data_IF_018058083625
#
_entry.id   IF_018058083625
#
_cell.length_a   1.000
_cell.length_b   1.000
_cell.length_c   1.000
_cell.angle_alpha   90.00
_cell.angle_beta   90.00
_cell.angle_gamma   90.00
#
_symmetry.space_group_name_H-M   'P 1'
#
loop_
_entity.id
_entity.type
_entity.pdbx_description
1 polymer ?
#
# COMPACT_ATOMS: atom_id res chain seq x y z
N UNK A 1 -1.26 35.16 14.43
CA UNK A 1 -2.05 34.13 14.95
C UNK A 1 -2.77 33.57 14.28
N UNK A 2 -2.46 33.19 13.21
CA UNK A 2 -3.07 31.85 12.23
C UNK A 2 -3.93 30.58 13.19
N UNK A 3 -5.47 30.94 13.20
CA UNK A 3 -5.53 29.46 14.04
C UNK A 3 -5.11 28.07 12.92
N UNK A 4 -4.70 27.44 13.66
CA UNK A 4 -4.47 25.78 12.85
C UNK A 4 -4.93 25.22 12.14
N UNK A 5 -4.69 24.81 11.20
CA UNK A 5 -5.06 23.64 10.06
C UNK A 5 -5.69 22.15 10.82
N UNK A 6 -6.24 22.23 12.08
CA UNK A 6 -6.28 21.42 13.26
C UNK A 6 -7.57 20.54 12.68
N UNK A 7 -8.18 21.58 11.83
CA UNK A 7 -9.89 20.68 11.75
C UNK A 7 -9.90 19.91 10.69
N UNK A 8 -9.11 19.57 9.84
CA UNK A 8 -8.68 18.63 8.58
C UNK A 8 -8.32 17.46 8.81
N UNK A 9 -7.46 17.57 9.97
CA UNK A 9 -6.86 16.08 10.52
C UNK A 9 -7.63 15.38 11.31
N UNK A 10 -8.90 15.53 12.04
CA UNK A 10 -9.48 14.99 13.02
C UNK A 10 -10.04 13.29 12.23
N UNK A 11 -10.14 13.19 10.92
CA UNK A 11 -11.00 12.16 10.57
C UNK A 11 -9.81 11.54 9.47
N UNK A 12 -8.47 12.01 8.89
CA UNK A 12 -7.39 11.74 8.56
C UNK A 12 -6.88 10.41 8.80
N UNK A 13 -7.14 9.54 8.66
CA UNK A 13 -6.46 7.49 8.87
C UNK A 13 -5.00 8.34 8.14
N UNK A 14 -4.33 7.96 9.10
CA UNK A 14 -2.67 7.76 8.97
C UNK A 14 -2.28 6.35 8.39
N UNK A 15 -1.19 6.42 7.11
CA UNK A 15 -0.36 4.67 7.47
C UNK A 15 -0.11 4.94 8.48
N UNK A 16 0.27 5.56 9.51
CA UNK A 16 0.98 4.61 11.00
C UNK A 16 0.15 4.01 11.71
N UNK A 17 -1.35 4.87 11.74
CA UNK A 17 -2.54 4.47 12.40
C UNK A 17 -3.02 2.76 11.73
N UNK A 18 -2.74 2.84 10.25
CA UNK A 18 -3.49 1.38 9.92
C UNK A 18 -2.42 0.67 10.32
N UNK A 19 -1.12 0.86 9.72
CA UNK A 19 -0.25 -0.48 10.57
C UNK A 19 -0.13 -0.81 11.63
N UNK A 20 -0.23 -0.06 12.75
CA UNK A 20 -0.22 -0.26 14.30
C UNK A 20 -1.41 -0.79 14.41
N UNK A 21 -2.92 -0.25 14.01
CA UNK A 21 -3.69 -1.30 13.97
C UNK A 21 -4.13 -2.80 13.45
N UNK A 22 -3.15 -2.56 12.56
CA UNK A 22 -2.83 -4.32 12.23
C UNK A 22 -1.96 -5.46 12.66
N UNK A 23 -0.91 -4.47 13.48
CA UNK A 23 -0.11 -5.80 14.60
C UNK A 23 -1.05 -5.58 15.70
N UNK A 24 -1.46 -4.81 16.09
CA UNK A 24 -2.37 -4.96 17.16
C UNK A 24 -3.35 -6.15 17.67
N UNK A 25 -4.09 -6.24 16.36
CA UNK A 25 -4.72 -7.40 16.02
C UNK A 25 -3.95 -8.51 15.74
N UNK A 26 -2.63 -8.28 15.08
CA UNK A 26 -2.29 -9.72 15.01
C UNK A 26 -1.86 -10.31 15.96
N UNK A 27 -1.12 -9.24 16.71
CA UNK A 27 -0.30 -9.59 18.30
C UNK A 27 -1.88 -10.40 19.35
N UNK A 28 -2.91 -9.54 19.16
CA UNK A 28 -4.28 -10.01 20.32
C UNK A 28 -4.87 -11.53 19.62
N UNK A 29 -4.59 -11.77 18.62
CA UNK A 29 -4.90 -12.58 18.03
C UNK A 29 -3.82 -13.89 17.99
N UNK A 30 -2.87 -13.55 18.71
CA UNK A 30 -1.71 -14.49 19.02
C UNK A 30 -1.15 -15.48 17.69
N UNK A 31 -0.97 -14.59 16.47
CA UNK A 31 -0.49 -15.32 15.28
C UNK A 31 0.86 -14.31 15.20
N UNK A 32 1.26 -15.77 14.97
CA UNK A 32 3.19 -15.83 14.17
C UNK A 32 3.55 -15.41 15.95
N UNK A 33 3.32 -15.49 16.85
CA UNK A 33 3.97 -15.67 18.66
C UNK A 33 4.87 -16.21 18.60
N UNK A 34 5.65 -17.93 17.69
CA UNK A 34 6.30 -18.45 18.11
C UNK A 34 7.92 -17.82 17.38
N UNK A 35 7.58 -16.54 16.64
CA UNK A 35 8.73 -15.85 15.87
C UNK A 35 8.97 -14.23 16.16
N UNK A 36 10.23 -14.15 16.12
CA UNK A 36 10.83 -12.74 17.14
C UNK A 36 9.76 -11.49 16.28
N UNK A 37 9.29 -10.37 17.02
CA UNK A 37 8.32 -9.40 17.27
C UNK A 37 8.86 -8.42 15.43
N UNK A 38 10.04 -8.55 15.08
CA UNK A 38 10.66 -7.77 14.17
C UNK A 38 10.25 -8.88 12.57
N UNK A 39 10.25 -9.59 12.87
CA UNK A 39 10.20 -10.81 11.88
C UNK A 39 8.68 -10.66 11.26
N UNK A 40 7.79 -10.78 12.16
CA UNK A 40 6.38 -10.63 11.69
C UNK A 40 5.67 -9.94 11.05
N UNK A 41 5.17 -10.54 9.64
CA UNK A 41 4.45 -9.63 9.04
C UNK A 41 3.78 -8.44 9.62
N UNK A 42 3.79 -7.42 8.62
CA UNK A 42 3.45 -6.04 8.76
C UNK A 42 1.90 -5.73 7.82
N UNK A 43 1.50 -4.51 8.15
CA UNK A 43 0.21 -4.13 7.00
C UNK A 43 0.99 -4.46 5.37
N UNK A 44 2.39 -4.04 5.29
CA UNK A 44 3.04 -3.88 3.53
C UNK A 44 2.92 -5.29 3.37
N UNK A 45 2.87 -6.24 3.77
CA UNK A 45 2.86 -7.53 2.89
C UNK A 45 1.41 -7.94 2.75
N UNK A 46 0.46 -7.28 2.49
CA UNK A 46 -1.07 -7.18 1.84
C UNK A 46 -0.41 -6.96 0.48
N UNK A 47 0.05 -6.24 -0.06
CA UNK A 47 0.29 -6.00 -1.00
C UNK A 47 1.23 -7.17 -2.01
N UNK A 48 2.40 -7.40 -1.12
CA UNK A 48 2.71 -8.79 -1.70
C UNK A 48 1.72 -9.91 -2.01
N UNK A 49 0.65 -10.55 -1.24
CA UNK A 49 -0.17 -11.31 -1.52
C UNK A 49 -1.07 -11.06 -2.46
N UNK A 50 -1.23 -9.91 -2.23
CA UNK A 50 -1.86 -9.31 -3.48
C UNK A 50 -1.76 -9.16 -4.63
N UNK A 51 -0.55 -9.14 -4.50
CA UNK A 51 0.88 -9.05 -6.22
C UNK A 51 1.04 -10.65 -6.87
N UNK A 52 1.19 -11.62 -5.66
CA UNK A 52 1.47 -12.75 -5.55
C UNK A 52 -0.21 -13.36 -6.21
N UNK A 53 -1.15 -13.41 -5.77
CA UNK A 53 -2.42 -13.75 -6.48
C UNK A 53 -2.89 -13.47 -7.89
N UNK A 54 -2.42 -11.76 -8.31
CA UNK A 54 -2.73 -11.92 -9.41
C UNK A 54 -1.56 -12.45 -10.47
N UNK A 55 -0.22 -12.63 -10.11
CA UNK A 55 0.77 -13.73 -11.11
C UNK A 55 0.04 -14.92 -10.83
N UNK A 56 -0.58 -15.31 -10.07
CA UNK A 56 -1.03 -16.36 -10.15
C UNK A 56 -2.19 -17.45 -10.94
N UNK A 57 -3.26 -15.98 -11.04
CA UNK A 57 -4.29 -15.59 -12.16
C UNK A 57 -3.62 -15.35 -13.35
N UNK A 58 -1.98 -15.26 -14.09
CA UNK A 58 -2.39 -14.43 -14.83
C UNK A 58 -2.04 -13.18 -15.46
N UNK A 59 -2.68 -12.61 -14.24
CA UNK A 59 -2.41 -11.01 -14.74
C UNK A 59 -0.93 -10.47 -14.25
N UNK A 60 -0.49 -9.24 -14.78
CA UNK A 60 0.95 -8.42 -14.77
C UNK A 60 0.30 -7.98 -13.46
N UNK A 61 1.26 -7.91 -11.99
CA UNK A 61 0.78 -7.04 -11.14
C UNK A 61 1.54 -5.97 -11.24
N UNK A 62 2.22 -5.81 -12.02
CA UNK A 62 3.43 -4.47 -11.89
C UNK A 62 2.30 -3.16 -12.63
N UNK A 63 1.79 -2.83 -13.45
CA UNK A 63 0.87 -1.71 -13.61
C UNK A 63 0.05 -1.69 -12.66
N UNK A 64 -0.45 -2.55 -11.49
CA UNK A 64 -1.01 -2.54 -10.68
C UNK A 64 -0.28 -1.72 -9.05
N UNK A 65 0.51 -2.46 -9.27
CA UNK A 65 1.60 -1.79 -8.16
C UNK A 65 2.60 -0.91 -8.29
N UNK A 66 1.96 0.50 -9.46
CA UNK A 66 2.85 1.50 -9.61
C UNK A 66 3.96 1.20 -9.59
N UNK A 67 4.68 0.03 -9.87
CA UNK A 67 6.10 0.21 -10.04
C UNK A 67 6.33 0.67 -11.60
N UNK A 68 7.09 2.14 -11.42
CA UNK A 68 7.67 2.51 -12.38
C UNK A 68 8.98 1.76 -13.13
N UNK A 69 8.96 0.67 -13.90
CA UNK A 69 10.34 0.33 -14.42
C UNK A 69 11.36 1.66 -14.13
N UNK A 70 12.78 1.00 -13.77
CA UNK A 70 13.62 2.07 -13.53
C UNK A 70 14.38 2.70 -14.43
N UNK A 71 13.70 3.24 -15.72
CA UNK A 71 14.12 3.82 -16.08
C UNK A 71 13.15 5.07 -17.03
N UNK A 72 12.81 5.88 -15.76
CA UNK A 72 11.92 6.86 -16.15
C UNK A 72 12.60 8.07 -15.15
N UNK A 73 13.67 8.32 -15.87
CA UNK A 73 14.67 9.71 -16.01
C UNK A 73 13.65 10.51 -17.16
N UNK A 74 12.38 10.68 -16.59
CA UNK A 74 11.75 11.99 -17.02
C UNK A 74 11.77 12.92 -16.39
N UNK A 75 13.24 13.77 -16.53
CA UNK A 75 13.47 15.36 -16.04
C UNK A 75 12.45 16.30 -17.09
N UNK A 76 10.39 16.30 -17.07
CA UNK A 76 10.55 17.40 -17.87
C UNK A 76 9.39 18.09 -17.13
N UNK A 77 10.09 19.40 -17.24
CA UNK A 77 9.25 20.82 -16.69
C UNK A 77 7.77 21.16 -17.10
N UNK A 78 6.71 20.24 -16.48
CA UNK A 78 5.44 20.93 -16.27
C UNK A 78 4.72 19.75 -15.07
N UNK A 79 4.65 20.37 -14.22
CA UNK A 79 3.39 19.72 -12.97
C UNK A 79 1.97 19.45 -13.67
N UNK A 80 1.79 19.94 -14.52
CA UNK A 80 0.40 19.85 -15.22
C UNK A 80 0.69 19.01 -15.89
N UNK A 81 1.12 18.12 -16.58
CA UNK A 81 0.65 16.93 -17.55
C UNK A 81 0.83 15.84 -16.46
N UNK A 82 -0.31 14.99 -16.00
CA UNK A 82 -0.51 14.29 -15.33
C UNK A 82 -0.91 12.81 -16.30
N UNK A 83 0.01 11.86 -16.60
CA UNK A 83 -0.28 10.67 -17.22
C UNK A 83 -0.47 9.58 -15.92
N UNK A 84 -1.86 9.05 -17.04
CA UNK A 84 -3.01 7.85 -15.75
C UNK A 84 -2.44 6.75 -16.24
N UNK A 85 -2.03 5.34 -16.25
CA UNK A 85 -2.15 4.39 -16.07
C UNK A 85 -4.02 3.89 -15.90
N UNK A 86 -3.92 3.45 -17.35
CA UNK A 86 -5.26 2.60 -16.95
C UNK A 86 -5.24 1.36 -16.47
N UNK A 87 -5.82 0.26 -15.97
CA UNK A 87 -5.55 -0.96 -15.27
C UNK A 87 -6.99 -1.59 -15.65
N UNK A 88 -7.20 -2.75 -16.73
CA UNK A 88 -8.50 -3.15 -16.21
C UNK A 88 -9.24 -4.14 -15.52
N UNK A 89 -10.35 -4.05 -14.81
CA UNK A 89 -10.73 -4.52 -13.56
C UNK A 89 -10.59 -6.18 -13.68
N UNK A 90 -9.98 -6.24 -12.33
CA UNK A 90 -9.61 -8.40 -12.20
C UNK A 90 -10.66 -8.82 -11.01
N UNK A 91 -11.37 -9.73 -11.41
CA UNK A 91 -11.61 -10.47 -10.05
C UNK A 91 -10.86 -11.23 -9.61
N UNK A 92 -10.50 -11.05 -8.00
CA UNK A 92 -9.25 -12.20 -7.65
C UNK A 92 -10.34 -12.62 -6.89
N UNK A 93 -10.14 -13.93 -6.54
CA UNK A 93 -11.07 -15.63 -5.69
C UNK A 93 -10.07 -15.29 -4.44
N UNK A 94 -10.51 -14.53 -3.35
CA UNK A 94 -10.00 -14.57 -2.19
C UNK A 94 -10.49 -15.17 -1.15
#
# INVERSE_FOLDING_TARGET
MIKTLSALLEFQVTSTYISEGFSKIRDQLGLYSDIDKKARPTFHEIRRIAAQELMDSGHNPMSRMAHSNQATTNIYTDKHNIEWIEVSPVAINI
#
